data_IF_980211017390
#
_entry.id   IF_980211017390
#
_cell.length_a   1.000
_cell.length_b   1.000
_cell.length_c   1.000
_cell.angle_alpha   90.00
_cell.angle_beta   90.00
_cell.angle_gamma   90.00
#
_symmetry.space_group_name_H-M   'P 1'
#
loop_
_entity.id
_entity.type
_entity.pdbx_description
1 polymer ?
#
# COMPACT_ATOMS: atom_id res chain seq x y z
N UNK A 1 19.18 -5.56 8.21
CA UNK A 1 17.80 -4.72 8.68
C UNK A 1 17.88 -3.28 8.42
N UNK A 2 17.22 -2.66 7.42
CA UNK A 2 17.36 -1.11 6.76
C UNK A 2 16.99 -0.54 7.54
N UNK A 3 16.85 -0.37 9.33
CA UNK A 3 16.13 0.26 10.31
C UNK A 3 17.55 0.63 11.17
N UNK A 4 17.52 2.09 10.81
CA UNK A 4 18.55 3.29 11.67
C UNK A 4 18.53 2.88 12.92
N UNK A 5 17.14 2.97 13.92
CA UNK A 5 16.29 3.33 15.17
C UNK A 5 16.00 1.86 15.47
N UNK A 6 16.45 0.59 15.39
CA UNK A 6 16.16 -0.83 16.24
C UNK A 6 15.65 -0.24 17.64
N UNK A 7 14.37 -1.03 17.75
CA UNK A 7 13.69 -1.15 19.25
C UNK A 7 14.07 -2.38 19.90
N UNK A 8 14.89 -2.20 20.95
CA UNK A 8 14.90 -3.09 21.98
C UNK A 8 13.47 -4.05 22.64
N UNK A 9 13.60 -5.05 22.19
CA UNK A 9 11.93 -5.99 22.57
C UNK A 9 12.73 -7.38 23.41
N UNK A 10 11.59 -7.92 24.15
CA UNK A 10 11.53 -9.03 24.91
C UNK A 10 10.51 -10.34 24.25
N UNK A 11 10.97 -11.21 24.63
CA UNK A 11 9.63 -12.31 24.50
C UNK A 11 8.95 -12.24 26.02
N UNK A 12 7.59 -11.81 26.34
CA UNK A 12 6.88 -11.97 27.44
C UNK A 12 6.61 -13.51 28.36
N UNK A 13 7.59 -13.38 29.46
CA UNK A 13 6.94 -14.55 30.30
C UNK A 13 5.33 -15.03 30.53
N UNK A 14 4.94 -14.13 30.52
CA UNK A 14 3.28 -14.27 30.78
C UNK A 14 2.72 -14.76 29.53
N UNK A 15 2.77 -13.42 28.61
CA UNK A 15 1.60 -13.02 27.43
C UNK A 15 1.69 -14.14 26.27
N UNK A 16 0.61 -15.16 25.86
CA UNK A 16 0.99 -15.51 24.78
C UNK A 16 0.17 -15.23 23.51
N UNK A 17 0.64 -15.06 22.34
CA UNK A 17 0.26 -15.34 21.24
C UNK A 17 -1.21 -16.04 20.98
N UNK A 18 -2.10 -15.85 19.85
CA UNK A 18 -3.64 -16.71 19.18
C UNK A 18 -2.35 -17.99 19.04
N UNK A 19 -1.66 -17.90 18.68
CA UNK A 19 -0.61 -19.10 18.45
C UNK A 19 -0.07 -19.77 19.73
N UNK A 20 -0.24 -19.42 20.82
CA UNK A 20 0.41 -20.36 21.91
C UNK A 20 1.83 -19.54 22.66
N UNK A 21 3.05 -18.99 21.51
CA UNK A 21 4.18 -18.95 21.55
C UNK A 21 3.98 -17.73 22.11
N UNK A 22 5.20 -17.38 22.94
CA UNK A 22 5.29 -16.00 23.68
C UNK A 22 5.27 -14.29 22.99
N UNK A 23 4.46 -13.58 23.42
CA UNK A 23 4.23 -12.42 23.05
C UNK A 23 5.42 -11.72 22.83
N UNK A 24 5.72 -10.46 21.73
CA UNK A 24 6.53 -9.30 22.11
C UNK A 24 5.95 -9.06 23.46
N UNK A 25 7.27 -8.42 24.18
CA UNK A 25 6.76 -6.88 25.26
C UNK A 25 8.10 -6.30 25.20
N UNK A 26 7.62 -5.08 25.76
CA UNK A 26 8.87 -3.71 25.77
C UNK A 26 9.46 -3.61 26.80
N UNK A 27 8.72 -4.50 28.40
CA UNK A 27 9.49 -4.07 29.75
C UNK A 27 9.78 -5.16 30.18
N UNK A 28 11.09 -4.94 30.36
CA UNK A 28 11.78 -5.52 30.90
C UNK A 28 11.39 -6.76 32.05
N UNK A 29 10.68 -5.74 32.63
CA UNK A 29 9.67 -6.71 33.94
C UNK A 29 8.83 -7.89 33.67
N UNK A 30 8.45 -7.89 32.50
CA UNK A 30 7.60 -9.09 31.57
C UNK A 30 8.65 -9.96 31.08
N UNK A 31 9.70 -9.60 30.52
CA UNK A 31 10.43 -10.31 29.85
C UNK A 31 10.79 -11.76 30.96
N UNK A 32 10.54 -12.85 29.41
CA UNK A 32 11.33 -14.46 29.88
C UNK A 32 13.02 -14.09 29.83
N UNK A 33 13.62 -14.34 30.74
CA UNK A 33 15.35 -14.17 31.29
C UNK A 33 15.79 -15.37 30.31
N UNK A 34 15.39 -16.29 29.81
CA UNK A 34 15.66 -17.45 28.96
C UNK A 34 16.02 -17.41 27.92
N UNK A 35 15.12 -16.40 27.01
CA UNK A 35 14.57 -15.82 25.56
C UNK A 35 15.57 -14.81 25.00
N UNK A 36 16.18 -14.11 26.22
CA UNK A 36 16.76 -13.00 25.84
C UNK A 36 16.46 -11.81 25.32
N UNK A 37 17.24 -11.21 24.98
CA UNK A 37 16.51 -10.07 24.35
C UNK A 37 17.15 -9.87 22.63
N UNK A 38 16.05 -9.19 22.15
CA UNK A 38 16.38 -9.20 20.63
C UNK A 38 16.03 -7.39 20.04
N UNK A 39 16.13 -7.15 18.65
CA UNK A 39 15.75 -6.12 17.92
C UNK A 39 15.04 -5.94 17.12
N UNK A 40 14.02 -5.14 17.24
CA UNK A 40 12.62 -5.34 16.28
C UNK A 40 13.09 -3.74 15.25
N UNK A 41 12.87 -3.82 14.15
CA UNK A 41 12.47 -2.29 13.21
C UNK A 41 11.60 -1.33 14.23
N UNK A 42 11.87 -0.45 14.36
CA UNK A 42 11.09 0.76 14.45
C UNK A 42 9.81 1.17 14.12
N UNK A 43 9.82 1.01 12.63
CA UNK A 43 8.56 1.17 11.87
C UNK A 43 8.59 2.51 11.37
N UNK A 44 9.43 3.22 11.65
CA UNK A 44 9.07 5.27 11.64
C UNK A 44 10.04 5.14 10.76
N UNK A 45 11.20 4.91 10.89
CA UNK A 45 12.48 5.60 10.15
C UNK A 45 12.49 5.12 8.65
N UNK A 46 13.00 6.26 7.83
CA UNK A 46 13.43 6.26 6.34
C UNK A 46 13.79 4.83 5.87
N UNK A 47 14.18 3.94 6.70
CA UNK A 47 14.80 2.79 6.51
C UNK A 47 13.49 1.75 6.02
N UNK A 48 12.99 1.43 7.37
CA UNK A 48 11.41 1.08 7.54
C UNK A 48 10.25 1.79 6.87
N UNK A 49 10.34 2.86 6.23
CA UNK A 49 9.19 2.88 5.29
C UNK A 49 9.50 2.64 4.09
N UNK A 50 10.55 2.31 3.90
CA UNK A 50 11.11 2.30 2.01
C UNK A 50 11.03 0.75 2.49
N UNK A 51 11.30 -0.11 2.97
CA UNK A 51 11.35 -1.55 3.35
C UNK A 51 9.71 -1.61 2.98
N UNK A 52 8.69 -1.06 3.65
CA UNK A 52 7.51 -0.81 3.56
C UNK A 52 6.75 -0.83 2.13
N UNK A 53 6.96 0.32 1.76
CA UNK A 53 6.68 0.69 0.30
C UNK A 53 7.04 -0.41 -0.63
N UNK A 54 8.38 -1.21 -0.12
CA UNK A 54 8.98 -1.49 -1.55
C UNK A 54 7.83 -3.56 -1.17
N UNK A 55 7.83 -3.59 0.06
CA UNK A 55 6.99 -4.79 0.37
C UNK A 55 5.40 -5.02 -0.36
N UNK A 56 5.15 -3.56 -0.49
CA UNK A 56 4.23 -3.18 -0.42
C UNK A 56 4.09 -3.13 -2.80
N UNK A 57 4.92 -2.70 -2.86
CA UNK A 57 5.33 -2.71 -4.32
C UNK A 57 5.13 -3.98 -5.33
N UNK A 58 6.28 -5.01 -4.32
CA UNK A 58 6.31 -6.14 -4.80
C UNK A 58 4.53 -7.05 -4.72
N UNK A 59 4.32 -6.78 -3.85
CA UNK A 59 2.40 -7.67 -3.79
C UNK A 59 1.77 -6.93 -4.67
N UNK A 60 1.75 -5.99 -4.83
CA UNK A 60 0.97 -5.26 -6.09
C UNK A 60 1.24 -5.39 -7.25
N UNK A 61 2.62 -5.66 -7.48
CA UNK A 61 2.90 -5.95 -9.35
C UNK A 61 2.82 -7.83 -9.22
N UNK A 62 2.81 -8.93 -8.13
CA UNK A 62 2.18 -9.92 -7.83
C UNK A 62 0.65 -9.78 -8.33
N UNK A 63 -0.02 -9.12 -7.46
CA UNK A 63 -1.53 -9.03 -8.21
C UNK A 63 -1.25 -8.52 -9.63
N UNK A 64 -0.91 -8.07 -10.29
CA UNK A 64 -0.84 -7.70 -11.54
C UNK A 64 -0.85 -8.91 -12.28
N UNK A 65 0.01 -9.52 -12.09
CA UNK A 65 0.47 -10.72 -12.82
C UNK A 65 -0.44 -12.13 -12.90
N UNK A 66 -1.20 -11.58 -11.92
CA UNK A 66 -2.90 -12.69 -12.38
C UNK A 66 -3.79 -12.61 -13.05
N UNK A 67 -3.68 -10.79 -13.49
CA UNK A 67 -4.64 -10.29 -14.70
C UNK A 67 -4.32 -9.56 -15.74
N UNK A 68 -4.53 -9.97 -16.69
CA UNK A 68 -4.33 -9.32 -18.07
C UNK A 68 -4.55 -7.57 -18.18
N UNK A 69 -5.41 -7.49 -17.45
CA UNK A 69 -6.33 -6.11 -17.51
C UNK A 69 -6.11 -5.26 -16.34
N UNK A 70 -5.02 -4.74 -15.80
CA UNK A 70 -4.23 -4.34 -14.82
C UNK A 70 -4.38 -2.44 -15.61
N UNK A 71 -4.72 -1.54 -14.32
CA UNK A 71 -3.90 0.33 -15.33
C UNK A 71 -4.14 0.66 -13.58
N UNK A 72 -3.12 1.99 -14.07
CA UNK A 72 -2.98 3.09 -12.97
C UNK A 72 -3.77 3.96 -13.34
N UNK A 73 -4.56 4.15 -11.92
CA UNK A 73 -5.65 5.65 -11.85
C UNK A 73 -4.97 6.34 -11.61
N UNK A 74 -5.48 8.26 -12.09
CA UNK A 74 -5.28 9.29 -11.61
C UNK A 74 -6.76 9.91 -11.34
N UNK A 75 -6.84 10.12 -9.92
CA UNK A 75 -8.13 11.04 -10.15
C UNK A 75 -7.89 12.37 -9.45
N UNK A 76 -8.59 13.70 -10.04
CA UNK A 76 -8.28 14.54 -9.47
C UNK A 76 -9.60 15.69 -9.95
N UNK A 77 -9.68 16.50 -8.96
CA UNK A 77 -10.84 17.28 -8.57
C UNK A 77 -10.27 18.55 -9.88
N UNK A 78 -11.75 18.84 -10.33
CA UNK A 78 -11.53 20.34 -10.98
C UNK A 78 -11.48 21.54 -10.42
N UNK A 79 -11.38 22.49 -10.88
CA UNK A 79 -11.88 23.92 -9.70
C UNK A 79 -12.78 24.20 -9.02
N UNK A 80 -13.98 23.63 -9.83
CA UNK A 80 -15.62 24.04 -9.68
C UNK A 80 -15.72 23.02 -8.21
N UNK A 81 -15.02 21.62 -8.20
CA UNK A 81 -15.41 20.82 -7.00
C UNK A 81 -13.90 20.40 -5.97
N UNK A 82 -13.20 21.72 -6.00
CA UNK A 82 -11.97 21.72 -5.65
C UNK A 82 -12.51 21.93 -3.85
N UNK A 83 -12.09 20.51 -2.62
CA UNK A 83 -12.35 20.34 -1.41
C UNK A 83 -12.02 22.25 -0.90
N UNK A 84 -12.54 22.21 0.44
CA UNK A 84 -12.38 23.61 1.31
C UNK A 84 -10.99 23.46 1.26
N UNK A 85 -9.81 24.32 1.64
CA UNK A 85 -8.20 24.36 1.81
C UNK A 85 -7.90 23.62 0.91
N UNK A 86 -8.06 22.98 0.18
CA UNK A 86 -8.03 21.94 -1.20
C UNK A 86 -7.16 20.53 -0.62
N UNK A 87 -8.19 20.40 0.54
CA UNK A 87 -7.96 18.94 1.39
C UNK A 87 -8.56 17.70 0.93
N UNK A 88 -7.71 16.21 0.78
CA UNK A 88 -8.41 15.04 0.57
C UNK A 88 -9.56 14.76 1.30
N UNK A 89 -10.25 13.96 0.93
CA UNK A 89 -11.66 13.72 0.90
C UNK A 89 -11.96 11.94 0.53
N UNK A 90 -11.09 11.22 1.48
CA UNK A 90 -11.01 10.07 1.74
C UNK A 90 -12.68 9.31 1.37
N UNK A 91 -13.75 10.28 1.98
CA UNK A 91 -15.22 9.70 1.71
C UNK A 91 -15.55 9.58 0.19
N UNK A 92 -15.25 10.69 -0.78
CA UNK A 92 -15.14 10.49 -2.47
C UNK A 92 -14.42 9.49 -2.71
N UNK A 93 -13.68 9.26 -2.58
CA UNK A 93 -12.59 7.95 -3.10
C UNK A 93 -13.39 6.63 -2.47
N UNK A 94 -14.32 6.67 -1.17
CA UNK A 94 -14.60 5.68 -1.20
C UNK A 94 -16.50 5.69 -2.17
N UNK A 95 -16.38 6.48 -2.16
CA UNK A 95 -17.93 6.58 -3.16
C UNK A 95 -17.61 6.58 -4.52
N UNK A 96 -16.26 6.27 -5.36
CA UNK A 96 -16.28 5.90 -6.53
C UNK A 96 -15.99 4.88 -6.60
N UNK A 97 -15.85 4.17 -5.68
CA UNK A 97 -15.50 2.53 -5.62
C UNK A 97 -16.93 2.01 -5.25
N UNK A 98 -17.78 2.94 -4.62
CA UNK A 98 -19.08 2.18 -4.62
C UNK A 98 -20.05 2.07 -5.45
N UNK A 99 -19.76 3.40 -6.30
CA UNK A 99 -20.47 3.72 -7.84
C UNK A 99 -19.70 2.70 -8.95
N UNK A 100 -18.76 2.35 -9.04
CA UNK A 100 -17.99 1.76 -9.49
C UNK A 100 -18.72 -0.16 -9.51
N UNK A 101 -18.90 -0.25 -8.62
CA UNK A 101 -19.53 -1.93 -8.09
C UNK A 101 -20.60 -1.91 -8.21
N UNK A 102 -21.52 -0.53 -7.95
CA UNK A 102 -22.86 -0.24 -8.44
C UNK A 102 -23.19 -0.62 -9.97
N UNK A 103 -22.15 -0.28 -11.26
CA UNK A 103 -21.97 -0.61 -12.28
C UNK A 103 -21.71 -2.21 -12.68
N UNK A 104 -22.03 -2.89 -11.99
CA UNK A 104 -21.32 -4.83 -11.53
C UNK A 104 -20.04 -4.65 -11.56
N UNK A 105 -18.89 -3.68 -11.87
CA UNK A 105 -17.76 -3.74 -11.90
C UNK A 105 -16.46 -4.28 -10.49
N UNK A 106 -16.43 -5.71 -10.65
CA UNK A 106 -16.32 -6.25 -9.24
C UNK A 106 -14.34 -6.36 -9.80
N UNK A 107 -13.81 -5.11 -8.95
CA UNK A 107 -12.02 -4.43 -9.14
C UNK A 107 -11.37 -5.06 -7.69
N UNK A 108 -10.33 -5.23 -7.43
CA UNK A 108 -9.12 -5.06 -6.42
C UNK A 108 -8.35 -4.17 -7.04
N UNK A 109 -8.11 -3.31 -5.87
CA UNK A 109 -7.32 -2.22 -6.03
C UNK A 109 -6.73 -1.97 -4.41
N UNK A 110 -5.60 -0.74 -5.19
CA UNK A 110 -4.24 -0.10 -4.32
C UNK A 110 -3.99 0.90 -3.98
N UNK A 111 -4.95 1.56 -3.93
CA UNK A 111 -5.21 3.43 -3.87
C UNK A 111 -4.23 4.07 -2.68
N UNK A 112 -3.97 5.47 -2.88
CA UNK A 112 -3.78 6.37 -1.77
C UNK A 112 -4.47 7.84 -2.46
N UNK A 113 -4.81 8.62 -1.35
CA UNK A 113 -4.46 9.94 -1.75
C UNK A 113 -3.45 10.95 -1.01
N UNK A 114 -3.21 11.79 -2.44
CA UNK A 114 -2.05 12.50 -2.26
C UNK A 114 -1.90 13.85 -2.48
N UNK A 115 -0.99 14.85 -2.04
CA UNK A 115 -1.20 16.61 -2.15
C UNK A 115 -0.69 16.62 -3.49
N UNK A 116 -0.10 16.86 -4.68
CA UNK A 116 0.48 17.29 -5.47
C UNK A 116 2.02 18.10 -5.28
N UNK A 117 3.33 17.81 -6.00
CA UNK A 117 4.44 18.61 -5.17
C UNK A 117 3.89 20.11 -5.40
N UNK A 118 3.81 20.67 -6.51
CA UNK A 118 3.89 21.59 -7.13
C UNK A 118 3.26 22.71 -6.51
N UNK A 119 2.09 21.93 -6.53
CA UNK A 119 0.29 23.20 -6.17
C UNK A 119 -0.63 22.50 -4.98
N UNK A 120 0.56 21.53 -4.46
CA UNK A 120 -0.42 20.71 -3.01
C UNK A 120 -1.93 20.66 -3.58
N UNK A 121 -2.12 20.32 -4.76
CA UNK A 121 -3.60 19.83 -5.20
C UNK A 121 -3.70 18.46 -4.89
N UNK A 122 -5.11 17.87 -4.57
CA UNK A 122 -5.58 16.63 -3.66
C UNK A 122 -5.74 16.16 -5.03
N UNK A 123 -5.04 14.82 -5.16
CA UNK A 123 -5.04 13.63 -6.07
C UNK A 123 -5.24 12.13 -5.32
N UNK A 124 -5.92 11.02 -6.24
CA UNK A 124 -6.12 9.92 -5.60
C UNK A 124 -5.45 9.01 -6.88
N UNK A 125 -4.62 8.14 -6.26
CA UNK A 125 -4.06 7.29 -7.41
C UNK A 125 -3.95 5.99 -7.00
N UNK A 126 -4.81 4.99 -7.53
CA UNK A 126 -4.72 3.83 -7.84
C UNK A 126 -4.07 2.85 -8.44
N UNK A 127 -3.82 1.61 -8.52
CA UNK A 127 -3.72 0.34 -9.16
C UNK A 127 -4.74 -0.46 -8.60
N UNK A 128 -5.42 -0.27 -10.59
CA UNK A 128 -7.03 -1.42 -10.31
C UNK A 128 -6.34 -2.78 -11.00
N UNK A 129 -7.02 -3.48 -10.40
CA UNK A 129 -6.56 -4.86 -11.18
C UNK A 129 -7.94 -6.10 -11.37
N UNK A 130 -7.78 -6.47 -12.50
CA UNK A 130 -8.93 -7.54 -13.35
C UNK A 130 -9.98 -5.98 -13.72
N UNK A 131 -9.60 -5.33 -14.33
CA UNK A 131 -10.89 -4.19 -15.39
C UNK A 131 -11.55 -5.26 -15.75
N UNK A 132 -12.56 -5.47 -16.25
CA UNK A 132 -13.59 -6.10 -17.08
C UNK A 132 -13.37 -5.24 -18.97
N UNK A 133 -13.26 -5.66 -20.11
CA UNK A 133 -13.49 -4.65 -21.27
C UNK A 133 -14.37 -3.89 -20.81
N UNK A 134 -13.50 -2.43 -21.17
CA UNK A 134 -14.08 -1.17 -21.39
C UNK A 134 -13.85 -0.08 -22.44
N UNK A 135 -14.50 0.77 -22.75
CA UNK A 135 -14.09 1.56 -23.80
C UNK A 135 -13.09 2.10 -23.32
N UNK A 136 -12.62 2.42 -23.89
CA UNK A 136 -11.07 3.38 -23.13
C UNK A 136 -10.37 4.24 -24.63
N UNK A 137 -10.82 5.10 -24.32
CA UNK A 137 -10.49 6.44 -25.33
C UNK A 137 -8.92 7.27 -25.33
N UNK A 138 -8.22 6.92 -25.91
CA UNK A 138 -6.90 7.43 -26.14
C UNK A 138 -6.68 8.70 -25.64
N UNK A 139 -6.21 9.73 -24.59
CA UNK A 139 -6.23 11.28 -24.78
C UNK A 139 -4.57 11.92 -25.45
N UNK A 140 -3.88 10.76 -25.12
CA UNK A 140 -2.96 11.54 -25.24
C UNK A 140 -1.29 10.10 -25.03
N UNK A 141 -0.42 10.67 -24.61
CA UNK A 141 0.96 10.17 -23.91
C UNK A 141 1.00 10.64 -23.04
N UNK A 142 1.88 10.08 -21.78
CA UNK A 142 2.71 10.42 -20.59
C UNK A 142 3.64 11.20 -21.34
N UNK A 143 4.47 11.49 -20.23
CA UNK A 143 6.08 12.48 -20.39
C UNK A 143 6.29 11.51 -20.67
N UNK A 144 6.55 9.75 -20.30
CA UNK A 144 7.41 9.14 -20.87
C UNK A 144 7.04 8.18 -21.76
N UNK A 145 6.21 8.45 -22.71
CA UNK A 145 5.56 7.85 -24.04
C UNK A 145 4.84 6.64 -24.13
N UNK A 146 4.15 6.66 -22.53
CA UNK A 146 3.46 5.72 -22.61
C UNK A 146 1.44 6.20 -22.89
N UNK A 147 0.94 5.39 -23.54
CA UNK A 147 -0.47 6.02 -24.01
C UNK A 147 -1.24 6.56 -22.65
N UNK A 148 -1.89 7.51 -22.93
CA UNK A 148 -3.22 7.93 -21.15
C UNK A 148 -4.16 7.35 -21.63
N UNK A 149 -5.61 7.50 -21.20
CA UNK A 149 -6.77 6.86 -21.58
C UNK A 149 -7.88 7.07 -20.46
N UNK A 150 -9.22 7.46 -20.95
CA UNK A 150 -10.05 7.64 -20.13
C UNK A 150 -11.17 6.75 -20.49
N UNK A 151 -12.00 6.57 -19.94
CA UNK A 151 -13.51 5.94 -20.08
C UNK A 151 -14.42 6.84 -19.67
N UNK A 152 -15.67 6.65 -20.29
CA UNK A 152 -16.98 6.95 -19.69
C UNK A 152 -17.64 6.62 -18.14
N UNK A 153 -17.48 5.31 -18.07
CA UNK A 153 -17.57 4.61 -16.85
C UNK A 153 -17.23 5.64 -15.78
N UNK A 154 -15.54 6.04 -16.15
CA UNK A 154 -14.98 6.06 -14.95
C UNK A 154 -15.30 8.22 -14.89
N UNK A 155 -16.12 8.45 -16.18
CA UNK A 155 -16.34 10.02 -15.86
C UNK A 155 -17.67 10.22 -14.99
N UNK A 156 -18.50 9.29 -15.18
CA UNK A 156 -19.54 9.20 -14.47
C UNK A 156 -19.59 9.05 -12.51
N UNK A 157 -18.53 7.83 -12.69
CA UNK A 157 -18.53 7.37 -11.39
C UNK A 157 -17.24 8.26 -10.57
N UNK A 158 -16.38 9.71 -11.07
CA UNK A 158 -15.68 10.35 -10.60
C UNK A 158 -16.59 11.84 -11.30
N UNK A 159 -17.68 12.35 -10.56
CA UNK A 159 -18.17 13.66 -11.05
C UNK A 159 -17.26 14.85 -10.78
N UNK A 160 -16.09 14.77 -10.03
CA UNK A 160 -15.66 16.06 -9.30
C UNK A 160 -14.34 16.11 -10.10
N UNK A 161 -14.47 15.85 -11.41
CA UNK A 161 -13.14 16.31 -12.44
C UNK A 161 -12.63 15.28 -13.08
N UNK A 162 -11.50 15.34 -13.01
CA UNK A 162 -10.42 14.57 -14.68
C UNK A 162 -10.11 13.13 -13.95
N UNK A 163 -10.23 12.00 -14.69
CA UNK A 163 -9.37 11.01 -14.71
C UNK A 163 -8.42 10.62 -15.68
N UNK A 164 -7.41 9.54 -15.66
CA UNK A 164 -6.56 9.06 -16.59
C UNK A 164 -5.98 7.58 -16.09
N UNK A 165 -6.39 6.84 -17.02
CA UNK A 165 -6.15 4.81 -16.85
C UNK A 165 -4.72 5.10 -17.80
N UNK A 166 -3.37 4.40 -17.05
CA UNK A 166 -2.66 4.20 -17.49
C UNK A 166 -2.03 2.65 -17.37
N UNK A 167 -1.49 1.59 -18.14
CA UNK A 167 -0.85 0.27 -18.05
C UNK A 167 0.16 0.31 -17.21
N UNK A 168 0.03 -0.32 -16.52
CA UNK A 168 0.51 -0.96 -15.15
C UNK A 168 1.68 -1.36 -15.10
N UNK A 169 3.03 -0.58 -14.42
CA UNK A 169 4.01 -1.43 -14.13
C UNK A 169 4.69 -1.40 -12.86
N UNK A 170 5.93 -1.82 -12.97
CA UNK A 170 6.57 -2.05 -11.19
C UNK A 170 7.03 -0.67 -11.27
N UNK A 171 7.21 0.00 -11.59
CA UNK A 171 7.91 1.52 -11.58
C UNK A 171 5.85 2.38 -10.91
N UNK A 172 5.03 2.00 -11.59
CA UNK A 172 3.60 2.30 -11.40
C UNK A 172 3.22 2.16 -10.17
N UNK A 173 3.49 0.64 -9.24
CA UNK A 173 3.28 -0.08 -8.26
C UNK A 173 4.25 0.78 -7.01
N UNK A 174 5.42 0.69 -7.70
CA UNK A 174 6.12 1.40 -6.65
C UNK A 174 6.15 2.94 -6.32
N UNK A 175 5.59 3.62 -6.83
CA UNK A 175 4.78 5.02 -7.11
C UNK A 175 3.77 5.08 -5.99
N UNK A 176 2.74 4.17 -6.23
CA UNK A 176 1.54 4.12 -5.27
C UNK A 176 1.66 3.91 -3.84
N UNK A 177 3.03 2.64 -4.05
CA UNK A 177 3.04 2.09 -2.64
C UNK A 177 4.25 3.32 -1.82
N UNK A 178 4.25 4.25 -2.44
CA UNK A 178 5.75 4.94 -1.81
C UNK A 178 4.73 5.87 -0.92
N UNK A 179 3.58 5.60 -1.55
CA UNK A 179 2.18 6.96 -0.87
C UNK A 179 1.96 6.22 0.69
N UNK A 180 2.13 4.99 0.84
CA UNK A 180 1.89 4.18 1.92
C UNK A 180 2.71 4.78 3.21
N UNK A 181 3.79 5.42 3.01
CA UNK A 181 4.82 5.66 3.44
C UNK A 181 4.74 7.56 4.03
N UNK A 182 4.42 7.68 2.62
CA UNK A 182 4.67 9.56 3.05
C UNK A 182 4.10 10.37 4.10
N UNK A 183 3.39 9.19 5.06
CA UNK A 183 2.54 10.43 6.40
C UNK A 183 3.61 11.24 7.29
N UNK A 184 3.40 12.25 6.98
CA UNK A 184 4.52 12.96 7.96
C UNK A 184 3.86 12.76 9.91
N UNK A 185 4.84 12.20 10.37
CA UNK A 185 4.58 11.96 11.64
C UNK A 185 5.16 13.02 12.63
N UNK A 186 4.89 13.27 13.80
CA UNK A 186 5.82 13.76 14.69
C UNK A 186 5.44 15.64 14.46
N UNK A 187 6.68 16.59 14.38
CA UNK A 187 6.15 17.73 14.57
C UNK A 187 6.42 18.61 13.20
N UNK A 188 5.91 17.50 12.23
CA UNK A 188 5.90 17.80 10.70
C UNK A 188 3.92 18.18 10.58
N UNK A 189 3.42 17.90 11.42
CA UNK A 189 2.21 18.25 11.13
C UNK A 189 1.73 19.73 10.39
N UNK A 190 2.62 20.71 10.92
CA UNK A 190 2.33 22.15 10.39
C UNK A 190 2.18 22.08 8.46
N UNK A 191 2.81 21.14 8.18
CA UNK A 191 2.52 20.88 7.02
C UNK A 191 0.93 20.71 6.47
N UNK A 192 0.52 20.63 7.13
CA UNK A 192 -1.32 20.11 7.24
C UNK A 192 -2.09 20.99 7.20
N UNK A 193 -1.55 22.24 7.76
CA UNK A 193 -2.13 23.47 8.49
C UNK A 193 -2.43 24.27 7.80
N UNK A 194 -3.91 24.96 7.24
CA UNK A 194 -3.86 25.87 6.24
C UNK A 194 -4.42 27.15 6.94
N UNK A 195 -4.10 28.39 6.54
CA UNK A 195 -4.38 29.69 7.09
C UNK A 195 -5.57 30.03 5.73
N UNK A 196 -6.66 30.65 6.26
CA UNK A 196 -7.33 31.24 5.34
C UNK A 196 -7.03 32.99 5.60
N UNK A 197 -6.63 33.82 4.60
CA UNK A 197 -6.27 34.65 5.07
C UNK A 197 -7.45 35.90 4.90
N UNK A 198 -8.71 35.29 4.65
CA UNK A 198 -10.12 35.66 4.73
C UNK A 198 -10.92 35.92 5.57
N UNK A 199 -11.08 34.64 6.03
CA UNK A 199 -11.62 34.32 7.37
C UNK A 199 -10.83 34.43 8.91
N UNK A 200 -9.35 34.26 8.67
CA UNK A 200 -8.30 33.70 9.63
C UNK A 200 -8.47 32.52 10.26
N UNK A 201 -9.02 32.08 9.61
CA UNK A 201 -9.41 30.73 10.14
C UNK A 201 -8.02 29.61 9.64
N UNK A 202 -7.53 28.73 10.60
CA UNK A 202 -6.57 28.00 10.27
C UNK A 202 -7.15 26.50 10.34
N UNK A 203 -7.49 25.67 9.46
CA UNK A 203 -7.81 24.14 9.66
C UNK A 203 -6.87 23.49 8.89
N UNK A 204 -6.88 22.07 9.57
CA UNK A 204 -6.21 21.26 9.50
C UNK A 204 -6.30 20.11 8.20
N UNK A 205 -5.65 19.80 7.44
CA UNK A 205 -5.57 19.21 5.85
C UNK A 205 -5.50 17.66 6.29
N UNK A 206 -6.52 16.38 5.67
CA UNK A 206 -6.63 15.53 5.67
C UNK A 206 -5.22 14.88 5.53
N UNK A 207 -4.95 14.18 5.89
CA UNK A 207 -3.39 13.45 6.02
C UNK A 207 -3.20 12.46 4.53
N UNK A 208 -2.38 12.48 3.77
CA UNK A 208 -2.31 11.48 3.03
C UNK A 208 -2.68 9.89 3.40
N UNK A 209 -3.52 9.16 2.94
CA UNK A 209 -3.63 7.69 3.10
C UNK A 209 -3.55 6.77 2.01
N UNK A 210 -3.76 5.41 2.28
CA UNK A 210 -3.71 4.57 1.52
C UNK A 210 -4.98 3.36 2.01
N UNK A 211 -5.48 2.80 0.64
CA UNK A 211 -6.77 1.45 1.26
C UNK A 211 -6.21 0.53 0.13
N UNK A 212 -6.96 -0.53 0.29
CA UNK A 212 -6.39 -1.61 -0.09
C UNK A 212 -7.37 -2.52 0.05
N UNK A 213 -7.79 -3.50 -1.52
CA UNK A 213 -8.53 -4.80 -0.95
C UNK A 213 -7.82 -5.28 0.02
N UNK A 214 -8.48 -6.09 0.89
CA UNK A 214 -7.79 -6.69 2.06
C UNK A 214 -8.44 -8.21 2.27
N UNK A 215 -9.61 -8.23 1.58
CA UNK A 215 -10.18 -9.59 1.34
C UNK A 215 -10.32 -10.77 0.02
N UNK A 216 -9.40 -11.46 -0.16
CA UNK A 216 -8.25 -11.37 0.24
C UNK A 216 -7.14 -10.63 -0.32
N UNK A 217 -5.51 -10.56 1.22
CA UNK A 217 -5.10 -8.82 0.84
C UNK A 217 -4.08 -9.09 -0.78
N UNK A 218 -3.62 -7.93 -0.91
CA UNK A 218 -3.06 -7.75 -2.24
C UNK A 218 -2.04 -8.93 -2.47
N UNK A 219 -1.94 -9.51 -3.50
CA UNK A 219 -0.69 -10.77 -3.86
C UNK A 219 -0.74 -11.80 -3.07
N UNK A 220 -2.14 -12.24 -2.38
CA UNK A 220 -2.63 -13.32 -1.79
C UNK A 220 -2.59 -14.40 -2.63
N UNK A 221 -3.23 -14.60 -3.45
CA UNK A 221 -3.63 -15.41 -4.88
C UNK A 221 -2.26 -15.48 -5.67
N UNK A 222 -1.51 -14.91 -5.78
CA UNK A 222 -0.05 -15.14 -7.01
C UNK A 222 0.97 -15.91 -5.50
N UNK A 223 0.89 -15.19 -4.22
CA UNK A 223 1.97 -16.01 -3.45
C UNK A 223 1.20 -17.59 -3.04
N UNK A 224 0.09 -17.78 -2.76
CA UNK A 224 -0.38 -19.39 -2.36
C UNK A 224 -0.32 -20.13 -4.20
N UNK A 225 -0.01 -19.73 -5.58
CA UNK A 225 0.48 -20.22 -6.67
C UNK A 225 1.95 -20.68 -6.57
N UNK A 226 2.83 -19.73 -6.13
CA UNK A 226 4.32 -19.47 -6.12
C UNK A 226 4.66 -19.45 -5.21
N UNK A 227 4.31 -19.94 -3.89
CA UNK A 227 4.98 -19.79 -2.47
C UNK A 227 6.62 -20.68 -2.55
N UNK A 228 6.58 -21.70 -2.99
CA UNK A 228 7.32 -22.99 -3.01
C UNK A 228 8.76 -22.21 -3.84
N UNK A 229 8.28 -22.01 -4.67
CA UNK A 229 9.16 -20.69 -5.61
C UNK A 229 10.68 -19.76 -4.42
N UNK A 230 9.28 -18.70 -3.90
CA UNK A 230 10.12 -17.93 -3.04
C UNK A 230 10.78 -18.54 -1.70
N UNK A 231 10.13 -19.58 -1.51
CA UNK A 231 11.43 -20.20 -0.25
C UNK A 231 12.19 -20.78 -0.36
N UNK A 232 12.21 -20.91 -1.60
CA UNK A 232 13.66 -22.60 -2.49
C UNK A 232 14.03 -21.35 -2.65
N UNK A 233 14.32 -20.06 -3.05
CA UNK A 233 15.35 -19.29 -3.82
C UNK A 233 15.45 -17.61 -2.62
N UNK A 234 14.75 -18.35 -1.81
CA UNK A 234 14.67 -17.13 -0.23
C UNK A 234 14.19 -15.51 -0.87
N UNK A 235 13.92 -15.55 -2.12
CA UNK A 235 13.75 -14.22 -2.41
C UNK A 235 12.49 -13.73 -3.78
N UNK A 236 12.05 -13.03 -3.94
CA UNK A 236 11.26 -12.85 -5.24
C UNK A 236 11.77 -12.35 -6.52
N UNK A 237 11.40 -13.15 -7.38
CA UNK A 237 12.32 -11.96 -8.72
C UNK A 237 11.42 -11.41 -10.00
N UNK A 238 12.08 -9.91 -9.92
CA UNK A 238 11.24 -9.08 -10.41
C UNK A 238 12.20 -8.22 -11.34
N UNK A 239 11.74 -8.81 -13.05
CA UNK A 239 13.03 -7.87 -13.92
C UNK A 239 14.30 -8.28 -13.76
N UNK A 240 14.80 -9.68 -13.31
CA UNK A 240 16.08 -9.71 -13.22
C UNK A 240 16.68 -9.49 -11.76
N UNK A 241 15.40 -8.68 -10.94
CA UNK A 241 16.31 -8.58 -9.47
C UNK A 241 15.71 -9.10 -8.66
N UNK A 242 16.58 -9.66 -7.38
CA UNK A 242 16.25 -10.12 -6.59
C UNK A 242 15.66 -8.98 -5.26
N UNK A 243 14.17 -9.63 -4.66
CA UNK A 243 13.62 -8.59 -3.60
C UNK A 243 13.49 -9.71 -2.18
N UNK A 244 13.26 -8.60 -1.39
CA UNK A 244 12.79 -9.41 0.29
C UNK A 244 11.29 -9.86 -0.61
N UNK A 245 10.95 -11.51 0.22
CA UNK A 245 9.61 -11.91 0.58
C UNK A 245 9.44 -10.86 1.67
N UNK A 246 7.78 -10.15 1.08
CA UNK A 246 7.41 -9.39 1.72
C UNK A 246 6.93 -10.15 3.23
N UNK A 247 6.85 -9.29 4.62
CA UNK A 247 6.10 -9.94 5.47
C UNK A 247 4.57 -10.75 5.49
N UNK A 248 3.82 -9.61 4.45
CA UNK A 248 2.55 -10.63 4.43
C UNK A 248 2.55 -12.10 4.02
N UNK A 249 3.44 -12.06 2.87
CA UNK A 249 3.67 -13.49 2.68
C UNK A 249 3.83 -14.75 3.60
N UNK A 250 5.05 -14.20 4.44
CA UNK A 250 5.60 -14.72 6.15
C UNK A 250 4.19 -15.14 6.48
N UNK A 251 3.39 -14.22 6.82
CA UNK A 251 2.17 -14.49 7.27
C UNK A 251 1.21 -15.26 7.50
N UNK A 252 1.00 -14.97 5.61
CA UNK A 252 0.44 -16.26 4.88
C UNK A 252 0.71 -17.55 4.85
N UNK A 253 2.17 -18.15 4.69
CA UNK A 253 2.70 -19.55 4.79
C UNK A 253 2.29 -19.72 6.03
N UNK A 254 2.79 -18.92 7.33
CA UNK A 254 2.31 -19.91 8.62
C UNK A 254 1.06 -19.83 8.94
N UNK A 255 -0.53 -19.06 8.49
CA UNK A 255 -1.61 -19.06 8.54
C UNK A 255 -1.68 -20.63 7.76
N UNK A 256 -1.24 -20.51 6.70
CA UNK A 256 -1.96 -21.96 5.58
C UNK A 256 -1.23 -22.95 5.84
N UNK A 257 -0.08 -22.42 6.84
CA UNK A 257 0.76 -24.12 7.05
C UNK A 257 1.60 -24.74 5.99
N UNK A 258 1.96 -23.64 5.22
CA UNK A 258 2.61 -23.63 4.27
C UNK A 258 4.16 -24.63 4.36
N UNK A 259 5.12 -24.04 5.35
CA UNK A 259 5.91 -24.65 6.19
C UNK A 259 6.10 -26.25 6.54
N UNK A 260 4.54 -26.70 7.02
CA UNK A 260 4.78 -28.26 7.56
C UNK A 260 5.16 -28.49 6.31
N UNK A 261 4.73 -28.38 5.09
CA UNK A 261 4.39 -29.03 3.81
C UNK A 261 5.95 -29.01 3.00
N UNK A 262 6.81 -28.54 3.54
CA UNK A 262 8.52 -28.30 3.04
C UNK A 262 9.32 -29.10 4.26
N UNK A 263 9.15 -29.68 5.44
CA UNK A 263 9.64 -29.99 6.05
C UNK A 263 11.16 -29.32 6.46
N UNK A 264 10.67 -27.81 6.50
CA UNK A 264 12.02 -26.79 7.27
C UNK A 264 11.61 -26.33 8.34
N UNK A 265 12.08 -26.98 10.02
CA UNK A 265 11.93 -26.48 10.74
C UNK A 265 12.66 -24.89 10.84
N UNK A 266 12.83 -24.41 9.75
CA UNK A 266 13.37 -22.62 9.79
C UNK A 266 12.22 -21.87 10.05
N UNK A 267 10.98 -21.98 10.42
CA UNK A 267 10.31 -20.90 10.53
C UNK A 267 10.37 -20.22 11.62
N UNK A 268 11.21 -20.21 13.14
CA UNK A 268 11.74 -20.00 14.19
C UNK A 268 12.98 -18.92 14.37
N UNK A 269 13.39 -18.55 12.91
CA UNK A 269 14.57 -18.03 12.47
C UNK A 269 14.30 -16.09 11.81
N UNK A 270 13.29 -16.05 11.20
CA UNK A 270 12.70 -14.77 10.71
C UNK A 270 11.70 -14.37 11.49
N UNK A 271 12.12 -13.98 12.93
CA UNK A 271 11.29 -12.77 13.45
C UNK A 271 11.84 -11.52 13.41
#
# INVERSE_FOLDING_TARGET
MTCYHPITAYWSRTLKTKLGTPAITFKYADADPELGEFQIPCGQCIGCRLDRSLDSAVRAHHESLLYDRNYFLTLTYNNENLPPFGSLIPRDLTLFWKRIRKRGVNLRYMACGEYGSTYGRPHYHAIIFNLPPLELRQIGTTKTGFPSFVSDLFAECWPFGFHTLNFVSFESCAYVARYVTKKILGDGKQVYEKFDPVTGVVDCRVKEFSRWSTKPGIGHDYFMKYWRDFYKIDCCLINNKKFKIPRYYDRCARMEQCFCKIGRASCRERV
#
